data_IF_417749265895
#
_entry.id   IF_417749265895
#
_cell.length_a   1.000
_cell.length_b   1.000
_cell.length_c   1.000
_cell.angle_alpha   90.00
_cell.angle_beta   90.00
_cell.angle_gamma   90.00
#
_symmetry.space_group_name_H-M   'P 1'
#
loop_
_entity.id
_entity.type
_entity.pdbx_description
1 polymer ?
#
# COMPACT_ATOMS: atom_id res chain seq x y z
N UNK A 1 -23.61 -71.72 81.53
CA UNK A 1 -22.50 -71.75 80.00
C UNK A 1 -22.75 -71.15 79.19
N UNK A 2 -22.77 -70.55 78.73
CA UNK A 2 -22.40 -69.20 77.42
C UNK A 2 -23.10 -69.69 75.80
N UNK A 3 -22.93 -69.58 74.77
CA UNK A 3 -23.30 -68.07 74.54
C UNK A 3 -24.35 -67.50 74.06
N UNK A 4 -23.89 -66.22 73.57
CA UNK A 4 -24.19 -64.84 72.59
C UNK A 4 -24.29 -65.27 71.34
N UNK A 5 -25.18 -65.17 70.82
CA UNK A 5 -25.36 -64.69 69.23
C UNK A 5 -26.98 -63.79 69.28
N UNK A 6 -26.96 -62.69 68.07
CA UNK A 6 -28.27 -62.03 68.05
C UNK A 6 -28.09 -60.73 69.37
N UNK A 7 -27.24 -60.02 69.58
CA UNK A 7 -27.15 -58.49 69.81
C UNK A 7 -26.21 -58.01 69.02
N UNK A 8 -26.18 -57.61 67.87
CA UNK A 8 -25.66 -56.23 67.01
C UNK A 8 -26.44 -55.41 65.82
N UNK A 9 -27.13 -56.48 65.18
CA UNK A 9 -27.67 -55.70 63.88
C UNK A 9 -28.66 -54.89 63.68
N UNK A 10 -29.64 -54.96 64.86
CA UNK A 10 -31.29 -54.61 64.70
C UNK A 10 -31.64 -52.95 66.02
N UNK A 11 -30.54 -52.59 66.80
CA UNK A 11 -30.56 -51.17 67.75
C UNK A 11 -29.92 -50.31 67.13
N UNK A 12 -29.62 -50.28 66.18
CA UNK A 12 -28.51 -48.75 66.15
C UNK A 12 -29.79 -48.38 64.84
N UNK A 13 -30.41 -48.49 64.10
CA UNK A 13 -31.45 -47.99 63.13
C UNK A 13 -32.16 -46.97 63.51
N UNK A 14 -32.75 -46.59 64.77
CA UNK A 14 -34.07 -45.94 65.33
C UNK A 14 -33.47 -44.84 65.76
N UNK A 15 -32.12 -44.15 66.31
CA UNK A 15 -32.30 -42.64 66.52
C UNK A 15 -30.58 -41.95 66.30
N UNK A 16 -31.12 -41.68 65.25
CA UNK A 16 -30.14 -40.19 65.48
C UNK A 16 -30.93 -39.58 63.53
N UNK A 17 -32.32 -38.68 64.22
CA UNK A 17 -32.84 -38.00 63.14
C UNK A 17 -31.77 -36.92 62.15
N UNK A 18 -32.06 -36.50 60.97
CA UNK A 18 -31.48 -35.46 60.60
C UNK A 18 -29.67 -35.50 61.16
N UNK A 19 -29.26 -36.01 60.26
CA UNK A 19 -27.90 -35.04 59.40
C UNK A 19 -28.55 -33.97 58.46
N UNK A 20 -29.47 -33.33 59.04
CA UNK A 20 -29.94 -31.55 58.30
C UNK A 20 -29.10 -30.74 59.15
N UNK A 21 -27.79 -31.29 60.20
CA UNK A 21 -26.69 -30.37 60.72
C UNK A 21 -25.46 -30.90 60.78
N UNK A 22 -25.18 -31.56 59.30
CA UNK A 22 -24.28 -31.11 58.38
C UNK A 22 -24.53 -29.74 58.36
N UNK A 23 -24.48 -28.68 58.83
CA UNK A 23 -23.35 -27.34 58.75
C UNK A 23 -22.48 -27.34 57.90
N UNK A 24 -22.57 -27.63 56.20
CA UNK A 24 -22.22 -27.14 55.39
C UNK A 24 -20.95 -26.03 56.08
N UNK A 25 -19.84 -26.11 56.44
CA UNK A 25 -19.03 -24.63 57.05
C UNK A 25 -18.76 -24.29 55.70
N UNK A 26 -20.14 -23.21 55.17
CA UNK A 26 -20.50 -22.84 54.45
C UNK A 26 -19.26 -21.25 54.85
N UNK A 27 -18.48 -21.16 53.61
CA UNK A 27 -17.10 -20.36 54.20
C UNK A 27 -16.00 -20.47 55.13
N UNK A 28 -15.21 -21.13 54.65
CA UNK A 28 -13.89 -21.12 55.32
C UNK A 28 -13.20 -19.78 55.16
N UNK A 29 -12.52 -18.80 55.76
CA UNK A 29 -11.74 -17.60 55.22
C UNK A 29 -11.55 -17.05 54.24
N UNK A 30 -10.78 -18.71 53.40
CA UNK A 30 -10.00 -18.77 52.59
C UNK A 30 -11.15 -18.70 51.19
N UNK A 31 -12.56 -18.75 51.63
CA UNK A 31 -13.30 -19.27 50.48
C UNK A 31 -13.60 -17.42 50.03
N UNK A 32 -13.49 -16.86 51.15
CA UNK A 32 -13.74 -15.50 50.61
C UNK A 32 -13.17 -14.66 50.52
N UNK A 33 -11.28 -15.04 50.14
CA UNK A 33 -10.57 -14.15 49.21
C UNK A 33 -10.57 -14.54 48.03
N UNK A 34 -10.99 -16.01 47.73
CA UNK A 34 -10.99 -16.63 46.47
C UNK A 34 -11.98 -16.11 45.47
N UNK A 35 -13.69 -15.68 46.36
CA UNK A 35 -14.67 -15.03 45.88
C UNK A 35 -14.50 -13.55 45.86
N UNK A 36 -13.85 -12.82 46.85
CA UNK A 36 -13.63 -11.51 46.17
C UNK A 36 -12.45 -11.34 44.72
N UNK A 37 -11.56 -12.13 45.24
CA UNK A 37 -10.43 -12.18 43.87
C UNK A 37 -10.96 -12.44 42.54
N UNK A 38 -12.15 -13.44 42.63
CA UNK A 38 -13.03 -13.82 41.54
C UNK A 38 -13.68 -12.41 41.24
N UNK A 39 -14.38 -12.03 42.11
CA UNK A 39 -15.16 -10.32 42.00
C UNK A 39 -14.51 -9.63 41.57
N UNK A 40 -13.53 -9.27 41.65
CA UNK A 40 -12.38 -8.23 41.36
C UNK A 40 -11.97 -8.27 39.86
N UNK A 41 -12.03 -10.20 39.47
CA UNK A 41 -11.49 -10.26 38.47
C UNK A 41 -12.96 -9.98 37.30
N UNK A 42 -13.74 -10.19 37.93
CA UNK A 42 -14.98 -9.90 36.91
C UNK A 42 -15.22 -8.50 36.62
N UNK A 43 -15.15 -7.25 37.97
CA UNK A 43 -14.70 -6.14 37.89
C UNK A 43 -14.18 -5.62 36.81
N UNK A 44 -12.73 -6.47 37.11
CA UNK A 44 -11.64 -5.84 36.08
C UNK A 44 -11.92 -6.09 34.63
N UNK A 45 -12.56 -7.19 34.36
CA UNK A 45 -12.81 -7.63 33.05
C UNK A 45 -14.12 -6.65 32.69
N UNK A 46 -15.57 -6.20 32.87
CA UNK A 46 -16.23 -5.76 33.01
C UNK A 46 -15.92 -3.91 32.64
N UNK A 47 -14.54 -3.64 33.60
CA UNK A 47 -13.95 -2.14 33.04
C UNK A 47 -13.37 -2.46 31.63
N UNK A 48 -12.10 -3.06 32.07
CA UNK A 48 -11.71 -3.33 30.01
C UNK A 48 -13.04 -3.66 29.60
N UNK A 49 -13.93 -4.02 29.43
CA UNK A 49 -14.78 -4.20 28.34
C UNK A 49 -15.58 -3.12 28.08
N UNK A 50 -15.55 -2.05 29.21
CA UNK A 50 -16.45 -1.10 28.56
C UNK A 50 -15.69 -0.30 28.61
N UNK A 51 -14.61 0.41 29.04
CA UNK A 51 -13.01 1.29 28.56
C UNK A 51 -12.05 1.20 27.68
N UNK A 52 -12.14 -1.07 27.55
CA UNK A 52 -11.03 -0.79 26.18
C UNK A 52 -11.52 -0.42 24.87
N UNK A 53 -10.57 -0.40 23.98
CA UNK A 53 -11.22 -0.27 22.45
C UNK A 53 -9.96 -0.88 21.79
N UNK A 54 -11.30 -1.67 20.77
CA UNK A 54 -10.55 -2.78 20.03
C UNK A 54 -10.67 -2.03 18.33
N UNK A 55 -9.58 -2.36 17.62
CA UNK A 55 -9.83 -0.89 16.63
C UNK A 55 -10.21 -2.02 15.30
N UNK A 56 -10.79 -2.25 14.42
CA UNK A 56 -11.25 -2.60 13.57
C UNK A 56 -10.87 -2.26 12.15
N UNK A 57 -9.79 -3.05 11.92
CA UNK A 57 -8.94 -2.54 10.74
C UNK A 57 -8.53 -3.48 9.63
N UNK A 58 -8.36 -2.86 8.55
CA UNK A 58 -8.20 -3.66 7.22
C UNK A 58 -6.62 -4.01 6.96
N UNK A 59 -5.89 -4.44 6.85
CA UNK A 59 -4.65 -5.10 6.22
C UNK A 59 -4.93 -5.08 4.67
N UNK A 60 -4.01 -4.08 4.17
CA UNK A 60 -3.95 -3.62 2.73
C UNK A 60 -2.35 -4.02 2.29
N UNK A 61 -1.67 -4.27 1.41
CA UNK A 61 -0.55 -4.14 0.42
C UNK A 61 -0.78 -3.09 -0.63
N UNK A 62 0.47 -2.24 -0.50
CA UNK A 62 0.01 -0.83 -1.82
C UNK A 62 1.57 -0.80 -1.76
N UNK A 63 1.75 0.15 -2.63
CA UNK A 63 3.08 0.72 -3.46
C UNK A 63 3.15 2.62 -3.58
N UNK A 64 3.84 2.86 -3.02
CA UNK A 64 4.74 4.39 -3.17
C UNK A 64 4.59 4.69 -4.33
N UNK A 65 3.64 5.27 -5.24
CA UNK A 65 3.34 6.34 -6.56
C UNK A 65 3.01 7.50 -6.34
N UNK A 66 3.35 8.41 -7.36
CA UNK A 66 3.47 9.34 -7.49
C UNK A 66 1.51 10.03 -7.57
N UNK A 67 0.86 10.80 -7.54
CA UNK A 67 0.14 11.44 -7.60
C UNK A 67 -0.51 11.54 -8.99
N UNK A 68 0.66 11.90 -10.04
CA UNK A 68 0.67 12.30 -11.72
C UNK A 68 0.38 10.96 -12.34
N UNK A 69 0.01 9.63 -11.66
CA UNK A 69 0.61 8.57 -12.22
C UNK A 69 2.03 8.45 -13.39
N UNK A 70 1.92 8.12 -14.04
CA UNK A 70 3.33 7.23 -14.94
C UNK A 70 2.91 7.83 -16.59
N UNK A 71 3.64 9.09 -16.82
CA UNK A 71 3.16 9.69 -18.11
C UNK A 71 4.37 8.69 -19.35
N UNK A 72 3.69 8.02 -20.09
CA UNK A 72 4.65 7.25 -21.36
C UNK A 72 4.90 7.97 -22.35
N UNK A 73 6.11 8.08 -22.64
CA UNK A 73 6.94 8.84 -24.06
C UNK A 73 6.51 7.49 -24.81
N UNK A 74 5.96 7.97 -25.93
CA UNK A 74 5.65 7.23 -27.18
C UNK A 74 6.51 8.16 -28.17
N UNK A 75 7.44 6.82 -29.48
CA UNK A 75 7.59 8.22 -29.99
C UNK A 75 6.36 8.22 -32.06
N UNK A 76 6.95 9.33 -32.25
CA UNK A 76 6.39 9.48 -33.82
C UNK A 76 6.17 8.60 -34.09
N UNK A 77 7.51 8.17 -34.68
CA UNK A 77 7.64 7.22 -35.70
C UNK A 77 8.71 5.90 -35.03
N UNK A 78 8.13 4.93 -35.66
CA UNK A 78 8.69 3.26 -35.51
C UNK A 78 10.50 3.89 -35.96
N UNK A 79 10.84 2.91 -34.90
CA UNK A 79 12.64 2.64 -35.16
C UNK A 79 13.44 1.97 -34.34
N UNK A 80 14.72 2.33 -34.71
CA UNK A 80 15.71 1.27 -33.12
C UNK A 80 16.37 2.85 -33.12
N UNK A 81 16.24 2.60 -31.86
CA UNK A 81 16.84 3.23 -30.69
C UNK A 81 18.38 3.38 -30.94
N UNK A 82 19.02 4.68 -30.87
CA UNK A 82 20.39 4.67 -31.48
C UNK A 82 20.88 4.95 -30.20
N UNK A 83 20.60 5.69 -29.34
CA UNK A 83 21.22 6.43 -28.31
C UNK A 83 20.11 6.73 -27.39
N UNK A 84 20.14 6.01 -26.04
CA UNK A 84 19.19 6.73 -24.88
C UNK A 84 20.08 7.33 -24.01
N UNK A 85 19.38 8.74 -23.56
CA UNK A 85 20.47 9.54 -22.99
C UNK A 85 19.86 9.85 -21.13
N UNK A 86 18.88 8.93 -21.02
CA UNK A 86 18.26 8.80 -19.86
C UNK A 86 18.36 7.14 -19.10
N UNK A 87 18.62 7.18 -17.74
CA UNK A 87 18.55 5.92 -16.84
C UNK A 87 17.46 6.02 -16.07
N UNK A 88 16.98 4.82 -15.87
CA UNK A 88 16.10 4.70 -14.56
C UNK A 88 16.37 5.23 -13.22
N UNK A 89 15.98 6.16 -12.78
CA UNK A 89 16.19 6.84 -11.35
C UNK A 89 16.27 7.96 -11.78
N UNK A 90 17.05 8.68 -13.23
CA UNK A 90 17.54 9.99 -13.54
C UNK A 90 16.13 10.85 -13.59
N UNK A 91 16.34 12.09 -13.47
CA UNK A 91 15.87 13.40 -13.25
C UNK A 91 15.49 13.73 -14.38
N UNK A 92 14.34 14.05 -15.36
CA UNK A 92 14.13 14.75 -16.69
C UNK A 92 13.65 16.12 -16.92
N UNK A 93 13.97 17.25 -17.45
CA UNK A 93 13.18 18.22 -17.55
C UNK A 93 12.50 18.01 -18.64
N UNK A 94 10.88 18.65 -18.89
CA UNK A 94 9.84 19.53 -19.57
C UNK A 94 10.93 19.73 -21.35
N UNK A 95 10.50 18.84 -22.69
CA UNK A 95 11.44 19.30 -23.35
C UNK A 95 13.16 18.67 -23.47
N UNK A 96 13.58 17.99 -22.41
CA UNK A 96 14.74 17.34 -23.05
C UNK A 96 14.91 16.03 -23.65
N UNK A 97 15.88 15.85 -24.31
CA UNK A 97 15.98 14.65 -25.00
C UNK A 97 16.77 13.47 -24.22
N UNK A 98 15.64 12.73 -24.48
CA UNK A 98 15.39 11.14 -23.60
C UNK A 98 16.06 10.12 -24.63
N UNK A 99 15.79 10.50 -26.12
CA UNK A 99 16.09 9.14 -27.17
C UNK A 99 16.14 9.62 -28.34
N UNK A 100 17.00 8.89 -28.88
CA UNK A 100 17.28 9.67 -30.58
C UNK A 100 16.72 8.36 -31.38
N UNK A 101 16.05 8.49 -32.64
CA UNK A 101 15.21 7.32 -33.23
C UNK A 101 15.97 7.76 -34.80
N UNK A 102 17.05 6.68 -35.68
CA UNK A 102 17.17 7.60 -36.68
C UNK A 102 16.40 7.00 -37.44
N UNK A 103 15.76 8.39 -38.60
CA UNK A 103 14.99 8.09 -39.72
C UNK A 103 15.12 7.64 -41.51
N UNK A 104 15.95 6.81 -41.09
CA UNK A 104 16.70 6.16 -42.37
C UNK A 104 16.51 6.83 -43.72
N UNK A 105 15.05 6.53 -44.10
CA UNK A 105 14.41 7.38 -44.82
C UNK A 105 14.47 8.72 -45.69
N UNK A 106 14.67 9.60 -44.07
CA UNK A 106 14.39 10.87 -44.13
C UNK A 106 15.61 11.50 -44.51
N UNK A 107 16.58 10.67 -43.88
CA UNK A 107 18.35 10.83 -44.38
C UNK A 107 18.70 11.07 -45.50
N UNK A 108 18.50 10.06 -46.02
CA UNK A 108 18.26 9.45 -47.65
C UNK A 108 17.86 10.91 -48.39
N UNK A 109 16.53 10.93 -48.14
CA UNK A 109 15.72 12.72 -48.99
C UNK A 109 16.38 13.43 -48.70
N UNK A 110 17.28 13.70 -47.58
CA UNK A 110 17.66 15.12 -47.32
C UNK A 110 19.07 15.39 -47.38
N UNK A 111 19.77 13.90 -47.72
CA UNK A 111 21.10 14.09 -48.42
C UNK A 111 21.15 14.36 -50.43
N UNK A 112 19.79 13.40 -50.46
CA UNK A 112 19.50 13.80 -52.20
C UNK A 112 19.25 15.31 -52.73
N UNK A 113 18.16 15.60 -51.71
CA UNK A 113 18.56 17.08 -51.94
C UNK A 113 19.36 18.00 -51.77
N UNK A 114 20.25 17.83 -50.92
CA UNK A 114 21.39 18.72 -50.23
C UNK A 114 22.58 18.37 -51.56
N UNK A 115 22.24 17.17 -52.38
CA UNK A 115 23.27 17.05 -53.31
C UNK A 115 22.90 17.52 -55.23
N UNK A 116 21.74 18.29 -54.91
CA UNK A 116 21.07 19.15 -56.09
C UNK A 116 21.76 19.80 -56.46
N UNK A 117 21.86 20.02 -58.09
CA UNK A 117 22.22 21.39 -58.41
C UNK A 117 21.80 22.89 -58.03
N UNK A 118 20.63 22.75 -57.77
CA UNK A 118 20.13 24.08 -57.03
C UNK A 118 19.42 23.42 -55.72
N UNK A 119 19.42 23.57 -54.77
CA UNK A 119 19.35 22.94 -53.25
C UNK A 119 18.00 23.97 -52.80
N UNK A 120 16.83 22.82 -53.21
CA UNK A 120 15.53 24.18 -52.37
C UNK A 120 16.12 23.73 -50.95
N UNK A 121 16.47 25.74 -50.29
CA UNK A 121 16.47 25.67 -49.07
C UNK A 121 15.27 26.08 -48.28
N UNK A 122 13.91 25.80 -49.05
CA UNK A 122 12.36 25.87 -47.88
C UNK A 122 12.80 24.47 -48.39
N UNK A 123 12.32 23.44 -48.75
CA UNK A 123 12.45 21.93 -48.84
C UNK A 123 13.46 21.21 -47.82
N UNK A 124 14.62 21.37 -47.99
CA UNK A 124 15.52 21.50 -46.90
C UNK A 124 15.59 21.70 -45.60
N UNK A 125 14.84 22.93 -45.10
CA UNK A 125 14.01 23.23 -43.99
C UNK A 125 13.36 22.51 -43.44
N UNK A 126 12.29 22.23 -44.16
CA UNK A 126 11.27 21.53 -43.57
C UNK A 126 11.97 20.05 -43.29
N UNK A 127 11.79 19.14 -43.90
CA UNK A 127 12.88 17.55 -44.16
C UNK A 127 13.42 17.74 -42.75
N UNK A 128 14.79 19.08 -42.36
CA UNK A 128 15.05 18.74 -41.45
C UNK A 128 14.43 19.22 -40.03
N UNK A 129 13.34 19.95 -39.80
CA UNK A 129 12.25 20.09 -38.92
C UNK A 129 11.51 18.83 -38.98
N UNK A 130 10.97 18.23 -40.06
CA UNK A 130 10.36 17.25 -39.90
C UNK A 130 11.20 15.86 -39.40
N UNK A 131 12.92 15.86 -39.66
CA UNK A 131 13.81 14.80 -39.02
C UNK A 131 13.60 15.09 -37.47
N UNK A 132 13.98 16.26 -37.12
CA UNK A 132 14.20 16.54 -35.85
C UNK A 132 12.82 16.55 -34.93
N UNK A 133 11.71 16.53 -35.31
CA UNK A 133 10.84 16.26 -34.71
C UNK A 133 10.19 14.82 -34.74
N UNK A 134 10.75 14.31 -35.72
CA UNK A 134 10.56 12.64 -35.03
C UNK A 134 11.87 11.81 -34.90
N UNK A 135 12.75 12.46 -35.15
CA UNK A 135 14.10 11.66 -34.70
C UNK A 135 14.23 12.00 -32.88
N UNK A 136 13.93 13.43 -33.18
CA UNK A 136 14.18 13.39 -31.42
C UNK A 136 13.31 12.80 -30.35
N UNK A 137 13.32 12.18 -29.31
CA UNK A 137 12.07 11.88 -28.32
C UNK A 137 12.58 12.85 -27.27
N UNK A 138 11.98 13.63 -27.18
CA UNK A 138 11.72 14.72 -25.82
C UNK A 138 10.61 14.42 -24.62
N UNK A 139 11.06 14.49 -23.32
CA UNK A 139 10.10 14.22 -22.60
C UNK A 139 9.21 15.64 -22.10
N UNK A 140 7.86 15.36 -22.02
CA UNK A 140 6.60 15.67 -22.29
C UNK A 140 6.59 16.38 -20.93
N UNK A 141 7.03 16.37 -19.91
CA UNK A 141 7.04 16.39 -18.14
C UNK A 141 8.46 16.58 -17.85
N UNK A 142 8.25 17.15 -17.07
CA UNK A 142 9.54 17.12 -16.19
C UNK A 142 9.23 16.47 -14.83
N UNK A 143 10.52 15.33 -14.19
CA UNK A 143 10.11 14.54 -13.20
C UNK A 143 11.21 13.25 -13.72
N UNK A 144 11.06 12.26 -13.14
CA UNK A 144 11.82 10.72 -12.56
C UNK A 144 11.50 10.22 -13.64
N UNK A 145 12.90 9.45 -14.15
CA UNK A 145 12.39 7.85 -14.97
C UNK A 145 12.30 6.73 -14.67
N UNK A 146 10.90 6.33 -14.45
CA UNK A 146 10.69 5.51 -14.04
C UNK A 146 11.14 3.84 -14.80
N UNK A 147 11.12 3.79 -16.21
CA UNK A 147 11.07 2.78 -16.57
C UNK A 147 11.84 3.18 -18.24
N UNK A 148 12.91 2.91 -19.06
CA UNK A 148 13.26 3.29 -20.18
C UNK A 148 13.86 2.29 -20.81
N UNK A 149 13.54 2.28 -22.36
CA UNK A 149 14.27 0.98 -23.33
C UNK A 149 15.42 0.79 -22.92
N UNK A 150 16.55 -0.22 -23.55
CA UNK A 150 17.59 -0.21 -24.08
C UNK A 150 18.09 0.40 -25.40
N UNK A 151 19.68 0.86 -25.47
CA UNK A 151 20.15 0.90 -26.70
C UNK A 151 19.94 0.00 -27.99
N UNK A 152 19.78 -0.11 -28.95
CA UNK A 152 19.64 -1.02 -29.72
C UNK A 152 18.38 -1.65 -30.33
N UNK A 153 17.23 -1.39 -29.25
CA UNK A 153 16.02 -2.07 -29.49
C UNK A 153 15.23 -1.28 -30.23
N UNK A 154 14.55 -1.78 -31.13
CA UNK A 154 13.49 -1.66 -32.17
C UNK A 154 12.29 -1.31 -31.86
N UNK A 155 11.73 -0.38 -31.66
CA UNK A 155 10.27 0.04 -30.95
C UNK A 155 9.18 0.79 -31.86
N UNK A 156 8.02 -0.04 -31.99
CA UNK A 156 7.04 1.16 -33.12
C UNK A 156 6.51 2.20 -32.43
N UNK A 157 5.17 2.69 -33.42
CA UNK A 157 5.37 3.95 -32.99
C UNK A 157 3.99 4.23 -32.34
N UNK A 158 3.74 2.59 -31.52
CA UNK A 158 2.57 2.63 -30.37
C UNK A 158 3.22 2.28 -29.12
N UNK A 159 4.43 2.16 -28.76
CA UNK A 159 5.14 1.22 -27.94
C UNK A 159 5.83 2.48 -27.04
N UNK A 160 5.90 2.87 -25.52
CA UNK A 160 6.45 3.08 -24.68
C UNK A 160 7.37 3.09 -24.77
N UNK A 161 8.64 4.20 -25.23
CA UNK A 161 10.50 4.15 -24.75
C UNK A 161 10.54 4.34 -23.74
N UNK A 162 9.58 5.11 -22.98
CA UNK A 162 10.27 5.30 -21.49
C UNK A 162 8.91 5.90 -20.54
N UNK A 163 8.75 5.41 -19.55
CA UNK A 163 7.96 5.77 -18.28
C UNK A 163 8.85 7.31 -17.69
N UNK A 164 7.74 8.10 -17.47
CA UNK A 164 8.58 9.40 -16.63
C UNK A 164 7.04 9.78 -16.02
N UNK A 165 7.77 9.81 -14.40
CA UNK A 165 6.32 10.05 -13.70
C UNK A 165 7.03 11.69 -12.99
N UNK A 166 5.70 12.19 -13.76
CA UNK A 166 6.11 14.30 -12.83
C UNK A 166 6.17 14.08 -11.70
N UNK A 167 7.11 14.82 -11.34
CA UNK A 167 7.50 14.78 -10.29
C UNK A 167 8.55 16.97 -10.40
N UNK A 168 7.07 17.54 -9.32
CA UNK A 168 8.04 18.72 -9.02
C UNK A 168 9.00 18.72 -8.58
N UNK A 169 9.93 19.59 -8.56
CA UNK A 169 11.20 19.08 -7.70
C UNK A 169 11.71 19.70 -6.26
N UNK A 170 9.65 20.13 -5.58
CA UNK A 170 9.49 21.11 -4.59
C UNK A 170 8.56 20.12 -3.97
N UNK A 171 7.87 19.30 -4.58
CA UNK A 171 6.54 18.69 -4.62
C UNK A 171 6.62 17.63 -4.26
N UNK A 172 6.31 17.10 -2.90
CA UNK A 172 6.18 15.18 -2.24
C UNK A 172 4.69 15.01 -2.58
N UNK A 173 4.71 14.88 -3.73
CA UNK A 173 3.23 14.23 -4.36
C UNK A 173 3.42 12.86 -4.19
N UNK A 174 3.66 11.82 -3.62
CA UNK A 174 3.63 10.67 -3.09
C UNK A 174 2.58 10.37 -1.99
N UNK A 175 1.40 9.55 -2.96
CA UNK A 175 0.47 9.19 -2.19
C UNK A 175 0.81 7.09 -1.97
N UNK A 176 0.41 6.35 -1.85
CA UNK A 176 0.05 4.31 -1.80
C UNK A 176 -1.08 4.16 -2.80
N UNK A 177 -0.79 3.51 -3.77
CA UNK A 177 -2.04 3.17 -4.53
C UNK A 177 -2.35 1.66 -3.62
N UNK A 178 -3.24 1.24 -3.38
CA UNK A 178 -3.53 -0.23 -3.12
C UNK A 178 -4.86 -0.31 -3.90
N UNK A 179 -5.34 -2.37 -4.00
CA UNK A 179 -6.50 -2.44 -4.35
C UNK A 179 -6.98 -3.66 -3.57
N UNK A 180 -8.38 -3.00 -3.62
CA UNK A 180 -9.03 -3.56 -2.03
C UNK A 180 -10.09 -4.13 -2.40
N UNK A 181 -10.63 -5.70 -2.24
CA UNK A 181 -11.78 -6.42 -2.86
C UNK A 181 -13.01 -5.47 -2.36
N UNK A 182 -13.80 -5.33 -3.23
CA UNK A 182 -15.03 -4.36 -3.38
C UNK A 182 -15.91 -4.26 -2.31
N UNK A 183 -16.15 -5.84 -1.63
CA UNK A 183 -16.59 -6.26 -0.25
C UNK A 183 -15.97 -5.51 1.07
N UNK A 184 -14.70 -4.96 1.12
CA UNK A 184 -14.20 -4.53 1.96
C UNK A 184 -13.91 -2.93 2.05
N UNK A 185 -13.91 -2.88 0.67
CA UNK A 185 -13.70 -1.43 0.23
C UNK A 185 -15.34 -0.37 0.32
N UNK A 186 -16.81 -1.38 0.56
CA UNK A 186 -17.65 -0.99 1.21
C UNK A 186 -17.69 0.05 2.57
N UNK A 187 -16.85 -0.79 3.07
CA UNK A 187 -16.82 -0.23 4.80
C UNK A 187 -15.65 0.61 4.95
N UNK A 188 -15.13 1.18 3.82
CA UNK A 188 -14.15 2.23 3.80
C UNK A 188 -14.27 3.66 3.41
N UNK A 189 -14.23 4.60 4.15
CA UNK A 189 -14.56 6.18 3.70
C UNK A 189 -13.14 6.71 3.27
N UNK A 190 -13.31 7.89 2.76
CA UNK A 190 -12.40 9.22 2.44
C UNK A 190 -12.39 9.63 3.50
N UNK A 191 -10.78 9.97 4.12
CA UNK A 191 -10.56 10.62 5.32
C UNK A 191 -10.11 9.64 6.43
N UNK A 192 -10.46 8.14 6.29
CA UNK A 192 -10.09 7.32 7.25
C UNK A 192 -8.58 7.73 7.13
N UNK A 193 -8.25 6.95 8.79
CA UNK A 193 -6.46 6.95 8.62
C UNK A 193 -5.61 5.51 8.33
N UNK A 194 -4.83 5.88 7.85
CA UNK A 194 -3.77 4.45 7.30
C UNK A 194 -2.92 4.53 8.33
N UNK A 195 -2.38 3.26 8.46
CA UNK A 195 -0.68 3.17 9.37
C UNK A 195 -0.25 2.57 8.32
N UNK A 196 1.28 3.36 7.62
CA UNK A 196 1.49 2.61 6.38
C UNK A 196 3.29 2.06 6.79
N UNK A 197 3.80 0.86 6.80
CA UNK A 197 4.81 0.47 7.04
C UNK A 197 5.02 0.15 5.87
N UNK A 198 6.92 0.42 5.23
CA UNK A 198 7.63 -0.25 4.41
C UNK A 198 7.66 -1.68 4.52
N UNK A 199 7.74 -2.59 3.56
CA UNK A 199 8.22 -3.70 3.88
C UNK A 199 9.71 -4.10 4.49
N UNK A 200 10.53 -2.96 3.73
CA UNK A 200 11.81 -3.04 4.57
C UNK A 200 11.73 -2.79 5.68
N UNK A 201 11.03 -2.12 6.49
CA UNK A 201 11.86 -1.47 7.77
C UNK A 201 10.29 -1.91 8.47
N UNK A 202 10.48 -2.98 9.04
CA UNK A 202 9.36 -3.68 10.27
C UNK A 202 8.60 -2.37 11.30
N UNK A 203 7.07 -2.48 11.94
CA UNK A 203 6.91 -1.31 12.27
C UNK A 203 7.27 -1.36 13.52
N UNK A 204 7.71 -2.71 14.00
CA UNK A 204 8.17 -3.03 15.37
C UNK A 204 9.28 -2.15 15.70
N UNK A 205 10.42 -1.81 14.59
CA UNK A 205 11.54 -1.53 14.88
C UNK A 205 11.80 0.05 14.33
N UNK A 206 10.88 0.61 13.29
CA UNK A 206 11.22 1.66 12.96
C UNK A 206 9.48 2.67 12.61
N UNK A 207 8.48 1.86 13.37
CA UNK A 207 7.33 2.46 13.78
C UNK A 207 6.36 2.43 12.32
N UNK A 208 5.51 3.77 11.87
CA UNK A 208 4.61 3.60 10.93
C UNK A 208 4.26 5.01 10.14
N UNK A 209 4.05 5.50 9.33
CA UNK A 209 4.10 6.31 8.62
C UNK A 209 2.28 6.77 8.93
N UNK A 210 1.99 7.75 9.53
CA UNK A 210 0.31 8.28 9.02
C UNK A 210 0.09 8.62 7.90
N UNK A 211 -0.77 8.24 7.94
CA UNK A 211 -1.60 8.76 6.39
C UNK A 211 -2.95 8.63 6.56
N UNK A 212 -4.15 8.95 5.18
CA UNK A 212 -4.99 9.06 5.38
C UNK A 212 -5.94 8.94 3.82
N UNK A 213 -6.86 8.23 3.53
CA UNK A 213 -7.70 7.52 2.20
C UNK A 213 -7.86 9.24 1.77
N UNK A 214 -7.34 9.30 0.36
CA UNK A 214 -7.69 10.74 -0.14
C UNK A 214 -8.92 10.01 -1.40
N UNK A 215 -8.86 8.96 -1.71
CA UNK A 215 -9.78 8.77 -2.76
C UNK A 215 -9.70 6.95 -2.90
N UNK A 216 -11.02 6.95 -2.77
CA UNK A 216 -11.48 5.22 -3.65
C UNK A 216 -12.77 4.77 -4.66
N UNK A 217 -12.06 4.50 -5.57
CA UNK A 217 -12.52 3.89 -6.90
C UNK A 217 -13.58 3.19 -6.71
N UNK A 218 -14.54 3.46 -7.48
CA UNK A 218 -16.14 3.21 -7.90
C UNK A 218 -16.39 1.88 -8.31
N UNK A 219 -15.23 1.43 -9.39
CA UNK A 219 -15.09 0.62 -10.43
C UNK A 219 -14.22 -0.46 -10.08
N UNK A 220 -13.98 -1.82 -10.55
CA UNK A 220 -13.18 -2.56 -10.26
C UNK A 220 -12.56 -2.88 -11.48
N UNK A 221 -11.12 -2.53 -11.00
CA UNK A 221 -9.95 -2.39 -11.74
C UNK A 221 -9.35 -3.83 -12.59
N UNK A 222 -9.11 -3.35 -13.97
CA UNK A 222 -8.65 -4.79 -14.44
C UNK A 222 -6.97 -4.90 -14.37
N UNK A 223 -5.87 -5.54 -14.87
CA UNK A 223 -4.85 -5.94 -15.00
C UNK A 223 -3.66 -4.69 -15.37
N UNK A 224 -5.10 -4.48 -16.84
CA UNK A 224 -4.10 -3.33 -18.02
C UNK A 224 -4.52 -2.04 -17.38
N UNK A 225 -5.34 -1.73 -16.21
CA UNK A 225 -5.21 -0.75 -15.62
C UNK A 225 -4.25 -0.37 -14.59
N UNK A 226 -4.27 -1.26 -13.95
CA UNK A 226 -3.15 -1.63 -13.28
C UNK A 226 -1.12 -1.18 -13.72
N UNK A 227 -1.29 -1.78 -14.73
CA UNK A 227 0.00 -1.51 -15.98
C UNK A 227 -0.39 -0.19 -16.31
N UNK A 228 -0.99 0.21 -16.73
CA UNK A 228 -1.18 1.44 -16.87
C UNK A 228 -1.01 2.58 -15.83
N UNK A 229 -1.39 2.62 -15.16
CA UNK A 229 -1.26 3.05 -13.28
C UNK A 229 0.15 3.36 -13.47
N UNK A 230 1.08 1.61 -13.06
CA UNK A 230 1.69 1.98 -12.27
C UNK A 230 3.26 1.84 -13.17
N UNK A 231 3.03 2.00 -14.44
CA UNK A 231 3.97 2.08 -16.13
C UNK A 231 4.60 0.88 -15.73
N UNK A 232 4.67 -0.10 -15.22
CA UNK A 232 6.06 -1.45 -14.82
C UNK A 232 5.48 -2.60 -14.54
N UNK A 233 5.62 -3.74 -14.87
CA UNK A 233 5.18 -5.06 -14.64
C UNK A 233 5.87 -5.43 -13.40
N UNK A 234 7.23 -4.98 -13.39
CA UNK A 234 7.66 -5.82 -11.99
C UNK A 234 6.77 -4.88 -10.55
N UNK A 235 6.18 -3.19 -11.19
CA UNK A 235 5.65 -3.10 -9.55
C UNK A 235 4.24 -2.99 -9.31
N UNK A 236 3.69 -4.09 -10.84
CA UNK A 236 2.39 -4.18 -10.61
C UNK A 236 2.04 -5.94 -10.57
N UNK A 237 3.06 -6.70 -10.75
CA UNK A 237 3.21 -7.97 -9.73
C UNK A 237 2.69 -8.01 -8.54
N UNK A 238 3.03 -7.32 -7.26
CA UNK A 238 2.69 -7.09 -5.94
C UNK A 238 1.84 -6.38 -5.80
N UNK A 239 1.22 -5.89 -6.68
CA UNK A 239 -0.60 -4.95 -6.93
C UNK A 239 -1.74 -5.60 -7.54
N UNK A 240 -1.41 -6.69 -7.82
CA UNK A 240 -2.18 -7.43 -9.09
C UNK A 240 -3.69 -7.55 -8.09
N UNK A 241 -4.51 -7.07 -8.66
CA UNK A 241 -5.85 -6.91 -8.06
C UNK A 241 -6.67 -8.37 -8.01
N UNK A 242 -6.75 -8.88 -6.29
CA UNK A 242 -7.37 -9.97 -6.28
C UNK A 242 -9.20 -9.81 -7.26
N UNK A 243 -9.92 -10.83 -7.77
CA UNK A 243 -11.40 -10.78 -8.35
C UNK A 243 -12.29 -9.20 -7.68
N UNK A 244 -12.59 -8.56 -8.64
CA UNK A 244 -13.31 -7.09 -7.88
C UNK A 244 -12.80 -6.15 -6.98
N UNK A 245 -11.69 -5.60 -7.60
CA UNK A 245 -10.84 -4.74 -5.91
C UNK A 245 -10.80 -3.96 -6.86
N UNK A 246 -11.38 -2.20 -6.04
CA UNK A 246 -11.37 -1.24 -6.12
C UNK A 246 -9.89 -0.32 -5.79
N UNK A 247 -9.43 0.55 -6.93
CA UNK A 247 -8.27 1.53 -6.33
C UNK A 247 -8.71 2.36 -5.20
N UNK A 248 -7.81 2.19 -4.05
CA UNK A 248 -7.82 2.98 -3.05
C UNK A 248 -6.53 3.65 -2.87
N UNK A 249 -6.38 5.16 -2.94
CA UNK A 249 -5.57 6.48 -3.12
C UNK A 249 -5.59 6.32 -1.44
N UNK A 250 -4.28 6.74 -1.01
CA UNK A 250 -3.68 7.28 0.64
C UNK A 250 -2.99 8.20 0.29
N UNK A 251 -2.82 9.40 1.04
CA UNK A 251 -1.42 10.35 0.88
C UNK A 251 -1.11 10.66 2.38
N UNK A 252 0.16 10.34 2.43
CA UNK A 252 0.92 10.38 3.58
C UNK A 252 0.57 11.75 4.20
N UNK A 253 0.41 11.80 5.78
CA UNK A 253 0.77 13.42 6.27
C UNK A 253 2.09 13.79 6.57
N UNK A 254 2.40 15.15 6.26
CA UNK A 254 3.47 15.87 5.68
C UNK A 254 3.73 16.40 7.09
N UNK A 255 4.77 16.31 7.77
CA UNK A 255 5.20 16.75 8.91
C UNK A 255 7.17 17.18 8.61
N UNK A 256 6.92 18.59 8.99
CA UNK A 256 7.96 19.55 8.50
C UNK A 256 9.15 19.51 9.29
N UNK A 257 8.74 18.70 10.67
CA UNK A 257 9.58 18.44 11.36
C UNK A 257 10.92 17.41 11.06
N UNK A 258 10.31 16.38 10.53
CA UNK A 258 10.85 14.88 10.02
C UNK A 258 11.90 15.13 8.27
N UNK A 259 13.24 14.37 8.77
CA UNK A 259 13.88 14.55 7.43
C UNK A 259 13.31 14.13 6.02
N UNK A 260 12.62 13.23 6.21
CA UNK A 260 11.61 12.71 5.25
C UNK A 260 10.43 13.18 5.03
N UNK A 261 10.67 14.05 5.54
CA UNK A 261 8.82 15.29 5.69
C UNK A 261 7.52 14.68 5.46
N UNK A 262 7.58 13.77 6.13
CA UNK A 262 6.43 12.55 6.44
C UNK A 262 6.50 12.39 7.87
N UNK A 263 5.08 12.13 8.55
CA UNK A 263 4.97 11.96 9.85
C UNK A 263 4.97 10.82 10.18
N UNK A 264 5.87 10.13 11.19
CA UNK A 264 6.11 9.08 11.62
C UNK A 264 5.77 8.50 13.22
N UNK A 265 5.32 7.41 13.58
CA UNK A 265 4.90 7.24 14.71
C UNK A 265 6.27 7.10 15.51
N UNK A 266 7.49 6.96 15.14
CA UNK A 266 8.83 6.52 15.74
C UNK A 266 10.06 7.41 14.86
N UNK A 267 11.11 8.35 15.55
CA UNK A 267 11.82 8.96 14.85
C UNK A 267 12.90 8.18 14.19
N UNK A 268 12.73 6.98 14.47
CA UNK A 268 13.98 5.92 13.55
C UNK A 268 13.38 6.08 11.79
N UNK A 269 12.04 6.36 12.10
CA UNK A 269 11.83 6.05 10.75
C UNK A 269 11.88 7.43 9.83
N UNK A 270 11.75 8.42 10.48
CA UNK A 270 11.76 9.86 10.14
C UNK A 270 13.35 10.10 9.03
N UNK A 271 14.14 9.31 9.75
CA UNK A 271 15.44 8.93 8.47
C UNK A 271 15.74 8.03 7.79
N UNK A 272 14.52 7.35 6.91
CA UNK A 272 14.02 6.35 6.16
C UNK A 272 13.93 7.18 4.66
N UNK A 273 14.66 7.02 3.98
CA UNK A 273 14.38 7.30 2.63
C UNK A 273 13.51 6.07 1.53
N UNK A 274 12.10 6.71 1.12
CA UNK A 274 11.47 6.20 0.56
C UNK A 274 11.71 6.21 -0.92
N UNK A 275 11.70 5.48 -1.47
CA UNK A 275 11.18 5.44 -3.25
C UNK A 275 10.20 5.19 -3.61
N UNK A 276 9.96 5.72 -5.34
CA UNK A 276 8.72 4.82 -5.87
C UNK A 276 9.17 3.79 -6.18
N UNK A 277 7.55 3.06 -6.17
CA UNK A 277 7.82 1.82 -6.17
C UNK A 277 7.82 0.57 -5.25
N UNK A 278 8.25 1.39 -3.75
CA UNK A 278 7.91 0.98 -2.52
C UNK A 278 7.32 0.12 -2.14
N UNK A 279 6.92 -1.00 -1.88
CA UNK A 279 5.52 -2.25 -1.34
C UNK A 279 6.11 -1.51 0.10
N UNK A 280 4.32 -1.33 0.76
CA UNK A 280 4.24 -0.99 1.97
C UNK A 280 2.63 -2.21 2.28
N UNK A 281 2.61 -2.62 3.59
CA UNK A 281 1.75 -2.97 4.61
C UNK A 281 0.94 -1.35 4.97
N UNK A 282 -0.39 -1.82 4.80
CA UNK A 282 -1.10 -0.98 5.48
C UNK A 282 -1.97 -1.26 6.64
N UNK A 283 -2.52 -0.59 7.27
CA UNK A 283 -3.46 -1.18 8.54
C UNK A 283 -4.36 0.71 8.62
N UNK A 284 -5.77 0.72 7.62
CA UNK A 284 -6.86 0.77 7.72
C UNK A 284 -7.65 0.85 9.09
N UNK A 285 -7.63 2.16 9.35
CA UNK A 285 -8.50 1.83 10.97
C UNK A 285 -9.85 2.67 10.61
N UNK A 286 -10.50 1.66 10.66
CA UNK A 286 -11.94 1.40 9.87
C UNK A 286 -13.54 2.09 10.80
N UNK A 287 -13.32 1.82 12.52
CA UNK A 287 -14.19 1.77 13.38
C UNK A 287 -13.04 1.51 14.87
N UNK A 288 -13.39 2.23 15.26
CA UNK A 288 -13.22 1.84 17.05
C UNK A 288 -14.37 1.34 17.60
N UNK A 289 -14.23 -0.71 18.42
CA UNK A 289 -15.59 -1.26 18.99
C UNK A 289 -14.61 -1.21 20.31
N UNK A 290 -15.91 -0.84 21.01
CA UNK A 290 -15.97 -1.33 23.10
C UNK A 290 -15.92 -2.56 22.69
N UNK A 291 -14.79 -3.46 23.70
CA UNK A 291 -15.14 -4.85 23.49
C UNK A 291 -17.06 -5.23 23.69
N UNK A 292 -17.46 -4.68 25.00
CA UNK A 292 -18.48 -5.37 25.45
C UNK A 292 -19.50 -5.06 23.63
N UNK A 293 -19.77 -4.35 22.46
CA UNK A 293 -20.21 -4.55 21.42
C UNK A 293 -20.12 -5.77 20.77
N UNK A 294 -19.18 -6.15 21.00
CA UNK A 294 -18.78 -7.61 20.28
C UNK A 294 -19.50 -8.45 20.85
N UNK A 295 -19.96 -8.46 21.98
CA UNK A 295 -20.53 -9.81 22.81
C UNK A 295 -21.95 -10.03 22.63
N UNK A 296 -22.53 -8.49 22.76
CA UNK A 296 -24.09 -8.08 22.63
C UNK A 296 -24.82 -8.23 21.26
N UNK A 297 -24.03 -8.76 19.98
CA UNK A 297 -24.19 -8.35 18.78
C UNK A 297 -24.63 -9.57 18.21
#
# INVERSE_FOLDING_TARGET
>A
MEPSIFRKSSLERISSPERLNEYIKITNPGIWSILLACLALLIAVGFWGYYGNIPDSVRAKGVIFPQSGVNTVIPSAGGRISDMRVKVGDFVEAGQIIAVIPQENVIKQLNELKGSVQPDQKLIAALTSEYESRSLIISPVSGIVLSAKSVNETVSSTEAIAGIVKQEKYADDKQIICYIPTSIAKKLKEGMEVQVSPDFAPREEYGYMLGHITNIGTYPVSEADVLSAVGSMQYAKGLMPEESSVEVRVTLTVDPGSQNKIKWSSKKGESTSLSIGTSCNMLIVVKDYRPYELVFK
#
